data_IF_488099106579
#
_entry.id   IF_488099106579
#
_cell.length_a   1.000
_cell.length_b   1.000
_cell.length_c   1.000
_cell.angle_alpha   90.00
_cell.angle_beta   90.00
_cell.angle_gamma   90.00
#
_symmetry.space_group_name_H-M   'P 1'
#
loop_
_entity.id
_entity.type
_entity.pdbx_description
1 polymer ?
#
# COMPACT_ATOMS: atom_id res chain seq x y z
N UNK A 1 22.61 -0.17 -8.50
CA UNK A 1 21.13 0.32 -9.20
C UNK A 1 20.22 -0.59 -9.26
N UNK A 2 18.78 0.03 -9.13
CA UNK A 2 17.66 -1.10 -9.53
C UNK A 2 18.27 -1.37 -10.99
N UNK A 3 17.34 -2.59 -10.72
CA UNK A 3 17.52 -3.36 -12.38
C UNK A 3 15.96 -3.45 -12.54
N UNK A 4 15.21 -3.50 -13.73
CA UNK A 4 13.90 -3.94 -14.25
C UNK A 4 13.81 -5.48 -13.85
N UNK A 5 12.46 -5.88 -13.65
CA UNK A 5 11.76 -7.13 -13.39
C UNK A 5 12.24 -7.99 -15.17
N UNK A 6 12.84 -9.24 -14.90
CA UNK A 6 12.76 -10.05 -16.49
C UNK A 6 12.62 -11.52 -16.26
N UNK A 7 11.51 -11.65 -17.19
CA UNK A 7 11.22 -13.08 -16.81
C UNK A 7 12.11 -14.07 -17.35
N UNK A 8 12.52 -15.15 -16.64
CA UNK A 8 13.98 -16.20 -16.41
C UNK A 8 13.60 -17.39 -17.08
N UNK A 9 13.88 -18.30 -17.66
CA UNK A 9 13.84 -19.22 -18.28
C UNK A 9 13.40 -20.45 -17.84
N UNK A 10 12.86 -20.55 -16.56
CA UNK A 10 12.37 -21.38 -15.49
C UNK A 10 11.25 -21.24 -15.35
N UNK A 11 10.58 -19.59 -15.49
CA UNK A 11 9.11 -18.94 -15.39
C UNK A 11 8.79 -18.41 -14.20
N UNK A 12 10.08 -17.89 -13.63
CA UNK A 12 10.14 -17.14 -12.68
C UNK A 12 10.50 -15.41 -12.93
N UNK A 13 10.39 -14.87 -12.24
CA UNK A 13 10.49 -13.10 -12.52
C UNK A 13 11.53 -13.10 -11.61
N UNK A 14 12.50 -12.05 -11.79
CA UNK A 14 13.64 -11.54 -10.85
C UNK A 14 14.07 -9.66 -11.61
N UNK A 15 13.96 -9.16 -10.03
CA UNK A 15 14.13 -7.94 -10.29
C UNK A 15 15.76 -7.99 -9.65
N UNK A 16 16.53 -6.60 -9.74
CA UNK A 16 17.36 -6.19 -8.77
C UNK A 16 17.40 -5.49 -8.31
N UNK A 17 17.17 -5.16 -6.82
CA UNK A 17 17.43 -3.99 -5.79
C UNK A 17 17.84 -3.96 -4.92
N UNK A 18 18.66 -2.70 -4.50
CA UNK A 18 19.99 -2.79 -3.60
C UNK A 18 19.24 -2.78 -2.22
N UNK A 19 20.06 -3.16 -1.07
CA UNK A 19 19.77 -3.18 0.63
C UNK A 19 18.70 -1.79 0.38
N UNK A 20 19.00 -0.91 0.60
CA UNK A 20 18.59 0.59 1.20
C UNK A 20 17.04 0.74 0.15
N UNK A 21 17.02 0.35 -1.62
CA UNK A 21 15.96 0.59 -1.83
C UNK A 21 14.69 -0.34 -1.68
N UNK A 22 14.98 -1.95 -0.99
CA UNK A 22 14.40 -2.96 -0.28
C UNK A 22 14.07 -2.48 1.09
N UNK A 23 14.83 -1.73 1.84
CA UNK A 23 14.55 -1.30 3.30
C UNK A 23 13.59 -0.51 3.21
N UNK A 24 13.56 0.87 2.52
CA UNK A 24 12.47 1.70 2.28
C UNK A 24 10.88 1.00 2.03
N UNK A 25 11.36 -0.04 0.33
CA UNK A 25 9.67 -0.09 0.10
C UNK A 25 9.24 -1.18 1.28
N UNK A 26 10.02 -1.88 2.05
CA UNK A 26 9.48 -2.81 3.22
C UNK A 26 8.88 -1.71 4.14
N UNK A 27 9.67 -0.93 4.26
CA UNK A 27 8.83 -0.10 5.56
C UNK A 27 8.10 0.71 5.25
N UNK A 28 7.35 1.25 3.91
CA UNK A 28 6.78 2.03 3.88
C UNK A 28 5.46 0.64 3.52
N UNK A 29 5.62 -0.43 2.91
CA UNK A 29 4.69 -1.24 3.10
C UNK A 29 4.23 -2.03 4.60
N UNK A 30 5.10 -2.17 5.52
CA UNK A 30 4.48 -1.72 6.84
C UNK A 30 3.70 -0.91 7.33
N UNK A 31 4.15 0.17 7.04
CA UNK A 31 3.79 1.66 7.38
C UNK A 31 2.15 1.85 7.26
N UNK A 32 2.19 1.39 5.74
CA UNK A 32 0.89 1.57 5.08
C UNK A 32 -0.42 0.26 5.46
N UNK A 33 0.57 -0.54 6.22
CA UNK A 33 -0.16 -1.85 6.59
C UNK A 33 -0.90 -1.61 8.31
N UNK A 34 0.20 -0.48 8.85
CA UNK A 34 -0.23 -0.10 10.00
C UNK A 34 -1.10 1.17 10.01
N UNK A 35 -1.20 1.78 8.70
CA UNK A 35 -2.35 2.83 8.80
C UNK A 35 -3.69 2.24 9.04
N UNK A 36 -3.59 1.09 7.37
CA UNK A 36 -5.08 0.96 7.89
C UNK A 36 -5.21 -0.15 8.87
N UNK A 37 -4.52 -0.58 9.65
CA UNK A 37 -5.18 -1.37 10.41
C UNK A 37 -5.51 -0.63 11.69
N UNK A 38 -4.76 0.54 11.69
CA UNK A 38 -5.21 1.27 12.75
C UNK A 38 -6.45 2.24 12.85
N UNK A 39 -6.56 2.92 11.17
CA UNK A 39 -7.80 3.56 10.65
C UNK A 39 -8.85 2.83 10.72
N UNK A 40 -9.04 1.41 10.45
CA UNK A 40 -10.30 1.04 10.14
C UNK A 40 -10.51 0.04 11.73
N UNK A 41 -9.55 0.16 12.50
CA UNK A 41 -9.89 -0.68 13.54
C UNK A 41 -9.44 -2.30 13.47
N UNK A 42 -8.60 -2.88 12.47
CA UNK A 42 -8.57 -4.05 12.20
C UNK A 42 -6.81 -4.62 13.19
N UNK A 43 -7.37 -5.23 14.19
CA UNK A 43 -6.65 -5.90 14.56
C UNK A 43 -6.40 -5.77 16.54
N UNK A 44 -6.35 -6.51 17.61
CA UNK A 44 -5.93 -6.34 18.98
C UNK A 44 -5.69 -5.18 19.55
N UNK A 45 -6.36 -4.04 19.09
CA UNK A 45 -7.01 -2.65 20.11
C UNK A 45 -8.20 -3.07 20.09
N UNK A 46 -8.75 -3.63 21.03
CA UNK A 46 -10.26 -3.69 21.66
C UNK A 46 -10.82 -2.60 22.39
N UNK A 47 -10.57 -1.49 21.71
CA UNK A 47 -11.44 0.38 21.85
C UNK A 47 -11.50 0.28 21.12
N UNK A 48 -12.05 0.02 19.95
CA UNK A 48 -12.62 1.21 19.05
C UNK A 48 -13.95 1.30 20.21
N UNK A 49 -14.60 2.82 19.61
CA UNK A 49 -15.06 3.91 19.96
C UNK A 49 -16.98 3.11 19.93
N UNK A 50 -16.94 1.73 20.80
CA UNK A 50 -18.62 1.62 20.81
C UNK A 50 -19.12 2.79 21.77
N UNK A 51 -20.03 3.04 21.01
CA UNK A 51 -21.36 3.64 21.96
C UNK A 51 -21.30 3.10 23.45
N UNK A 52 -20.91 3.64 24.29
CA UNK A 52 -20.96 2.57 25.36
C UNK A 52 -22.06 2.16 25.99
N UNK A 53 -23.76 2.43 25.42
CA UNK A 53 -24.73 1.90 25.66
C UNK A 53 -24.81 0.39 25.01
N UNK A 54 -24.03 -0.32 24.22
CA UNK A 54 -24.36 -1.48 23.69
C UNK A 54 -23.62 -2.65 23.62
N UNK A 55 -21.99 -1.96 23.97
CA UNK A 55 -21.13 -2.93 24.81
C UNK A 55 -21.20 -3.26 26.18
N UNK A 56 -22.24 -2.60 27.05
CA UNK A 56 -22.65 -2.97 28.21
C UNK A 56 -23.40 -4.17 27.82
N UNK A 57 -24.11 -4.54 27.02
CA UNK A 57 -25.47 -5.86 26.53
C UNK A 57 -24.83 -6.93 27.34
N UNK A 58 -25.78 -7.35 28.07
CA UNK A 58 -25.76 -8.66 29.32
C UNK A 58 -25.70 -10.05 28.46
N UNK A 59 -26.36 -9.92 26.89
CA UNK A 59 -26.15 -10.58 26.14
C UNK A 59 -24.88 -10.99 25.14
N UNK A 60 -24.05 -11.95 25.50
CA UNK A 60 -22.48 -12.20 24.97
C UNK A 60 -23.17 -12.22 23.52
N UNK A 61 -23.98 -12.46 22.68
CA UNK A 61 -23.67 -12.76 21.85
C UNK A 61 -24.22 -10.95 20.68
N UNK A 62 -25.40 -10.16 21.70
CA UNK A 62 -25.67 -8.90 21.30
C UNK A 62 -24.17 -8.26 21.41
N UNK A 63 -23.26 -8.61 22.41
CA UNK A 63 -21.98 -7.52 22.48
C UNK A 63 -21.11 -7.94 21.03
N UNK A 64 -20.88 -9.34 21.02
CA UNK A 64 -19.85 -9.71 19.87
C UNK A 64 -20.30 -8.97 18.55
N UNK A 65 -22.14 -9.18 18.67
CA UNK A 65 -22.16 -8.28 16.95
C UNK A 65 -21.94 -6.63 16.92
N UNK A 66 -22.23 -6.18 18.38
CA UNK A 66 -21.72 -4.90 18.27
C UNK A 66 -20.69 -4.29 18.16
N UNK A 67 -19.63 -5.43 18.88
CA UNK A 67 -18.36 -5.50 18.69
C UNK A 67 -17.65 -5.34 17.14
N UNK A 68 -18.28 -6.17 16.34
CA UNK A 68 -18.11 -6.65 14.79
C UNK A 68 -18.67 -6.57 14.12
N UNK A 69 -19.77 -5.51 14.08
CA UNK A 69 -20.53 -4.45 13.18
C UNK A 69 -19.37 -2.67 12.71
N UNK A 70 -20.19 -2.72 14.49
CA UNK A 70 -19.69 -1.01 14.55
C UNK A 70 -18.29 -0.69 14.11
N UNK A 71 -17.00 -1.25 14.03
CA UNK A 71 -15.62 -1.09 13.69
C UNK A 71 -15.32 -1.23 11.70
N UNK A 72 -16.78 -1.88 11.13
CA UNK A 72 -16.82 -2.17 9.96
C UNK A 72 -17.21 -1.63 9.16
N UNK A 73 -18.12 -0.63 9.67
CA UNK A 73 -18.88 0.43 8.87
C UNK A 73 -18.84 1.88 8.96
N UNK A 74 -17.70 2.22 9.83
CA UNK A 74 -17.35 3.80 9.78
C UNK A 74 -16.52 4.45 8.66
N UNK A 75 -16.79 5.48 7.86
CA UNK A 75 -15.87 5.82 6.85
C UNK A 75 -14.58 5.69 7.45
N UNK A 76 -13.41 5.48 6.72
CA UNK A 76 -11.66 5.67 7.16
C UNK A 76 -11.73 6.87 7.69
N UNK A 77 -11.02 7.05 8.75
CA UNK A 77 -10.90 8.51 8.63
C UNK A 77 -9.77 9.59 8.07
N UNK A 78 -8.32 8.98 7.66
CA UNK A 78 -7.70 9.03 7.06
C UNK A 78 -7.74 9.20 5.33
N UNK A 79 -7.28 10.36 4.45
CA UNK A 79 -7.75 10.35 3.34
C UNK A 79 -7.29 9.40 2.75
N UNK A 80 -5.83 8.98 2.97
CA UNK A 80 -5.33 8.13 2.34
C UNK A 80 -6.04 6.70 2.23
N UNK A 81 -6.83 6.34 3.53
CA UNK A 81 -7.46 5.17 3.92
C UNK A 81 -8.43 5.26 2.82
N UNK A 82 -9.37 6.20 2.69
CA UNK A 82 -10.44 6.70 2.12
C UNK A 82 -10.17 6.51 0.78
N UNK A 83 -9.13 6.87 -0.14
CA UNK A 83 -8.82 6.64 -1.35
C UNK A 83 -8.93 5.41 -1.53
N UNK A 84 -8.20 4.15 -0.64
CA UNK A 84 -8.26 2.85 -0.70
C UNK A 84 -9.24 2.09 -0.79
N UNK A 85 -9.88 2.68 -0.13
CA UNK A 85 -11.38 1.84 0.26
C UNK A 85 -12.47 3.22 -0.10
N UNK A 86 -12.90 3.50 -1.49
CA UNK A 86 -13.52 4.29 -2.62
C UNK A 86 -15.56 3.63 -1.50
N UNK A 87 -16.76 4.37 -1.39
CA UNK A 87 -17.85 4.38 -0.75
C UNK A 87 -18.42 3.16 -1.96
N UNK A 88 -18.00 3.17 -3.34
CA UNK A 88 -19.06 1.95 -4.18
C UNK A 88 -20.45 2.74 -4.58
N UNK A 89 -20.81 4.01 -3.71
CA UNK A 89 -21.93 4.43 -4.16
C UNK A 89 -22.07 5.71 -3.55
N UNK A 90 -22.53 6.60 -4.47
CA UNK A 90 -22.60 7.83 -3.75
C UNK A 90 -23.77 8.10 -3.09
N UNK A 91 -24.69 7.31 -3.36
CA UNK A 91 -25.81 7.06 -1.76
C UNK A 91 -25.40 6.79 -0.63
N UNK A 92 -25.32 7.49 0.14
CA UNK A 92 -24.69 6.92 1.79
C UNK A 92 -24.96 5.53 2.40
N UNK A 93 -26.38 5.51 2.46
CA UNK A 93 -27.13 4.28 2.60
C UNK A 93 -26.55 3.05 1.95
N UNK A 94 -26.58 3.19 0.86
CA UNK A 94 -26.12 2.19 -0.25
C UNK A 94 -24.10 2.14 0.14
N UNK A 95 -23.64 3.04 0.26
CA UNK A 95 -22.39 3.07 0.66
C UNK A 95 -22.16 2.31 1.74
N UNK A 96 -22.91 2.61 3.12
CA UNK A 96 -22.45 2.11 4.27
C UNK A 96 -23.09 0.95 4.06
N UNK A 97 -24.00 0.09 3.08
CA UNK A 97 -24.28 -1.42 2.82
C UNK A 97 -23.02 -1.78 2.27
N UNK A 98 -22.27 -1.30 1.29
CA UNK A 98 -21.12 -1.88 0.72
C UNK A 98 -19.58 -1.61 1.73
N UNK A 99 -19.62 -0.92 2.09
CA UNK A 99 -18.51 -1.03 3.53
C UNK A 99 -18.88 -1.91 4.22
N UNK A 100 -20.17 -2.33 5.01
CA UNK A 100 -20.75 -3.30 5.61
C UNK A 100 -20.04 -4.86 4.93
N UNK A 101 -20.54 -4.71 4.05
CA UNK A 101 -20.06 -6.14 3.02
C UNK A 101 -18.51 -6.30 2.42
N UNK A 102 -17.96 -5.11 1.86
CA UNK A 102 -16.39 -5.52 1.39
C UNK A 102 -15.67 -5.08 1.61
N UNK A 103 -15.53 -3.73 3.16
CA UNK A 103 -14.66 -3.38 3.39
C UNK A 103 -13.55 -4.02 4.13
N UNK A 104 -14.10 -5.39 5.03
CA UNK A 104 -12.77 -5.88 6.01
C UNK A 104 -12.19 -7.02 4.80
N UNK A 105 -12.83 -7.52 3.90
CA UNK A 105 -12.35 -8.30 2.69
C UNK A 105 -11.07 -7.77 2.44
N UNK A 106 -11.63 -6.19 1.69
CA UNK A 106 -10.50 -5.67 0.97
C UNK A 106 -9.27 -4.91 1.17
N UNK A 107 -9.70 -5.01 3.26
CA UNK A 107 -8.45 -4.57 4.02
C UNK A 107 -7.64 -5.72 4.08
N UNK A 108 -8.35 -6.67 4.21
CA UNK A 108 -7.43 -8.06 4.69
C UNK A 108 -6.80 -8.39 3.37
N UNK A 109 -7.36 -8.37 2.18
CA UNK A 109 -6.52 -8.59 0.87
C UNK A 109 -5.32 -7.82 0.32
N UNK A 110 -5.66 -5.96 1.09
CA UNK A 110 -4.57 -4.97 0.89
C UNK A 110 -3.46 -5.48 1.78
N UNK A 111 -3.86 -5.64 3.11
CA UNK A 111 -2.92 -5.72 4.27
C UNK A 111 -2.07 -7.39 3.31
N UNK A 112 -2.65 -8.14 3.05
CA UNK A 112 -1.89 -9.71 3.07
C UNK A 112 -1.28 -9.65 1.30
N UNK A 113 -1.46 -7.95 0.47
CA UNK A 113 -0.90 -8.26 -0.78
C UNK A 113 0.47 -7.25 -0.04
N UNK A 114 0.58 -6.50 0.72
CA UNK A 114 1.44 -5.60 1.07
C UNK A 114 2.84 -6.47 2.03
N UNK A 115 2.18 -7.71 3.05
CA UNK A 115 2.63 -8.24 3.40
C UNK A 115 3.52 -9.08 2.60
N UNK A 116 3.14 -10.18 1.97
CA UNK A 116 3.54 -10.40 0.56
C UNK A 116 4.89 -10.00 -0.08
N UNK A 117 4.42 -9.30 -0.76
CA UNK A 117 5.67 -7.91 -1.13
C UNK A 117 7.11 -7.90 0.05
N UNK A 118 6.44 -7.49 0.87
CA UNK A 118 7.33 -6.88 2.48
C UNK A 118 8.23 -8.18 2.75
N UNK A 119 7.54 -9.74 2.84
CA UNK A 119 8.16 -10.87 3.24
C UNK A 119 9.07 -11.27 1.79
N UNK A 120 9.08 -10.71 1.00
CA UNK A 120 9.56 -11.42 -0.46
C UNK A 120 10.64 -10.45 -0.24
N UNK A 121 10.67 -8.76 0.40
CA UNK A 121 12.06 -8.15 -0.07
C UNK A 121 13.01 -8.61 1.43
N UNK A 122 12.50 -8.88 2.25
CA UNK A 122 13.16 -9.19 3.43
C UNK A 122 13.74 -10.40 3.34
N UNK A 123 12.89 -11.42 2.84
CA UNK A 123 13.60 -12.77 2.26
C UNK A 123 14.99 -12.41 1.22
N UNK A 124 15.09 -11.57 0.21
CA UNK A 124 16.12 -11.52 -0.58
C UNK A 124 17.47 -11.14 -0.12
N UNK A 125 17.20 -10.83 1.74
CA UNK A 125 18.52 -10.32 1.99
C UNK A 125 19.09 -11.69 3.03
N UNK A 126 18.61 -12.46 3.26
CA UNK A 126 18.46 -13.26 3.98
C UNK A 126 19.08 -14.99 3.98
N UNK A 127 20.02 -15.53 3.63
CA UNK A 127 20.46 -16.63 3.97
C UNK A 127 21.25 -17.67 2.95
N UNK A 128 22.27 -17.33 2.41
CA UNK A 128 23.12 -19.29 2.41
C UNK A 128 23.15 -19.46 0.34
N UNK A 129 22.71 -18.59 -0.22
CA UNK A 129 22.70 -18.84 -1.77
C UNK A 129 24.08 -18.35 -2.35
N UNK A 130 24.93 -18.99 -3.27
CA UNK A 130 25.70 -18.17 -4.02
C UNK A 130 25.17 -17.12 -5.02
N UNK A 131 24.33 -16.37 -4.71
CA UNK A 131 23.79 -15.27 -5.26
C UNK A 131 23.78 -14.08 -4.90
N UNK A 132 23.78 -13.01 -5.83
CA UNK A 132 24.08 -11.56 -5.57
C UNK A 132 23.15 -10.90 -4.37
N UNK A 133 23.32 -10.29 -3.29
CA UNK A 133 22.31 -10.34 -2.25
C UNK A 133 21.61 -9.17 -2.66
N UNK A 134 21.40 -8.59 -3.73
CA UNK A 134 20.35 -7.50 -4.56
C UNK A 134 19.41 -8.68 -5.65
N UNK A 135 19.25 -9.70 -5.78
CA UNK A 135 18.44 -10.19 -6.57
C UNK A 135 16.99 -10.60 -6.10
N UNK A 136 15.90 -10.11 -6.37
CA UNK A 136 14.87 -10.30 -5.63
C UNK A 136 13.93 -11.32 -6.97
N UNK A 137 13.61 -13.33 -6.41
CA UNK A 137 12.91 -13.66 -7.94
C UNK A 137 11.75 -13.92 -6.79
N UNK A 138 10.90 -13.80 -7.22
CA UNK A 138 9.03 -14.43 -7.49
C UNK A 138 8.88 -14.99 -8.30
N UNK A 139 7.37 -16.19 -7.74
CA UNK A 139 6.88 -16.61 -8.31
C UNK A 139 5.81 -15.94 -9.59
N UNK A 140 5.62 -16.73 -10.39
CA UNK A 140 4.37 -16.01 -11.45
C UNK A 140 3.34 -15.58 -10.69
N UNK A 141 3.06 -16.58 -9.73
CA UNK A 141 1.90 -16.51 -9.00
C UNK A 141 1.79 -15.70 -8.48
N UNK A 142 2.98 -15.13 -7.96
CA UNK A 142 3.17 -13.71 -6.47
C UNK A 142 3.01 -12.58 -7.17
N UNK A 143 3.36 -12.59 -8.42
CA UNK A 143 3.40 -11.45 -9.35
C UNK A 143 2.34 -10.39 -8.97
N UNK A 144 1.10 -11.14 -9.12
CA UNK A 144 -0.15 -10.00 -9.07
C UNK A 144 -0.20 -9.52 -7.51
N UNK A 145 0.12 -10.62 -6.41
CA UNK A 145 0.49 -9.74 -5.22
C UNK A 145 1.04 -8.65 -5.36
N UNK A 146 2.22 -8.33 -6.02
CA UNK A 146 3.33 -7.24 -5.75
C UNK A 146 2.40 -6.43 -6.62
N UNK A 147 1.72 -6.38 -8.16
CA UNK A 147 1.47 -5.63 -8.24
C UNK A 147 0.41 -4.83 -7.35
N UNK A 148 -0.87 -5.55 -6.99
CA UNK A 148 -1.59 -5.01 -5.54
C UNK A 148 -0.74 -4.16 -4.55
N UNK A 149 0.08 -4.42 -4.31
CA UNK A 149 0.70 -3.78 -2.97
C UNK A 149 0.99 -2.59 -3.73
N UNK A 150 2.14 -2.75 -5.08
CA UNK A 150 2.74 -1.37 -5.83
C UNK A 150 1.32 -0.67 -5.24
N UNK A 151 0.22 -0.77 -6.42
CA UNK A 151 -1.05 0.12 -6.32
C UNK A 151 -1.27 0.22 -5.40
N UNK A 152 -1.02 0.11 -4.03
CA UNK A 152 -1.29 0.72 -2.73
C UNK A 152 -0.61 1.37 -2.45
N UNK A 153 0.78 1.31 -2.02
CA UNK A 153 1.86 2.04 -2.09
C UNK A 153 1.43 3.46 -3.05
N UNK A 154 1.56 3.24 -4.20
CA UNK A 154 1.11 4.65 -4.95
C UNK A 154 0.12 5.50 -4.96
N UNK A 155 -1.21 4.79 -4.38
CA UNK A 155 -2.58 5.29 -4.35
C UNK A 155 -2.30 6.09 -2.68
N UNK A 156 -1.60 5.64 -1.83
CA UNK A 156 -0.92 6.11 -0.45
C UNK A 156 0.12 7.59 -0.95
N UNK A 157 0.83 7.49 -1.77
CA UNK A 157 2.18 8.59 -1.74
C UNK A 157 1.46 9.68 -2.49
N UNK A 158 0.33 9.05 -3.63
CA UNK A 158 -0.26 10.09 -4.85
C UNK A 158 -1.06 10.94 -3.52
N UNK A 159 -2.05 10.35 -2.63
CA UNK A 159 -2.65 11.00 -1.39
C UNK A 159 -2.00 11.87 -0.63
N UNK A 160 -0.89 12.02 0.19
CA UNK A 160 -0.11 12.47 0.83
C UNK A 160 1.02 13.74 -0.25
N UNK A 161 1.05 13.49 -0.96
CA UNK A 161 0.83 14.74 -2.49
C UNK A 161 0.30 15.38 -2.74
N UNK A 162 -0.98 15.39 -2.43
CA UNK A 162 -2.43 15.77 -3.40
C UNK A 162 -2.43 15.65 -4.41
N UNK A 163 -2.27 14.49 -5.19
CA UNK A 163 -2.37 14.13 -6.70
C UNK A 163 -3.72 13.31 -6.64
N UNK A 164 -4.59 14.12 -7.63
CA UNK A 164 -6.00 13.53 -7.71
C UNK A 164 -6.00 12.97 -9.25
N UNK A 165 -5.05 13.48 -9.89
CA UNK A 165 -5.04 12.87 -11.38
C UNK A 165 -3.58 12.70 -11.98
N UNK A 166 -3.45 11.73 -13.40
CA UNK A 166 -2.05 11.80 -13.90
C UNK A 166 -1.22 12.79 -14.12
N UNK A 167 -1.99 14.04 -14.89
CA UNK A 167 -1.81 15.45 -14.80
C UNK A 167 -1.19 16.04 -13.89
N UNK A 168 -1.17 15.91 -12.41
CA UNK A 168 -1.09 16.88 -11.20
C UNK A 168 0.07 16.05 -10.96
N UNK A 169 0.78 14.85 -11.22
CA UNK A 169 2.07 14.21 -10.95
C UNK A 169 2.94 15.02 -11.54
N UNK A 170 3.09 14.93 -13.37
CA UNK A 170 3.59 15.84 -13.66
C UNK A 170 3.75 17.38 -13.91
N UNK A 171 2.56 18.20 -13.35
CA UNK A 171 2.95 19.14 -12.25
C UNK A 171 3.85 19.76 -11.19
N UNK A 172 3.80 18.50 -10.68
CA UNK A 172 4.63 18.76 -9.50
C UNK A 172 5.89 18.42 -9.55
N UNK A 173 6.47 17.36 -10.45
CA UNK A 173 7.77 17.25 -11.27
C UNK A 173 8.35 18.56 -11.74
N UNK A 174 7.65 19.14 -12.47
CA UNK A 174 7.75 20.58 -13.06
C UNK A 174 8.34 21.70 -11.82
N UNK A 175 7.29 21.76 -10.82
CA UNK A 175 7.74 22.46 -9.99
C UNK A 175 8.78 22.03 -8.61
N UNK A 176 8.85 20.84 -8.57
CA UNK A 176 10.45 20.07 -7.81
C UNK A 176 11.78 20.71 -8.86
N UNK A 177 11.24 20.42 -10.23
CA UNK A 177 12.61 20.53 -10.95
C UNK A 177 13.19 22.29 -11.02
N UNK A 178 11.75 23.45 -10.63
CA UNK A 178 12.40 24.62 -10.54
C UNK A 178 12.28 24.97 -9.68
N UNK A 179 12.45 24.52 -8.33
CA UNK A 179 12.35 24.95 -6.95
C UNK A 179 13.61 24.74 -7.04
N UNK A 180 14.50 23.71 -7.04
CA UNK A 180 15.77 23.15 -7.19
C UNK A 180 17.06 24.89 -8.07
N UNK A 181 16.36 25.66 -8.49
CA UNK A 181 17.26 26.70 -8.61
C UNK A 181 17.40 27.83 -7.53
N UNK A 182 16.15 27.97 -6.69
CA UNK A 182 16.01 29.36 -6.13
C UNK A 182 15.72 28.92 -4.20
N UNK A 183 15.45 27.99 -3.55
CA UNK A 183 15.52 27.84 -2.51
C UNK A 183 16.21 26.68 -1.87
N UNK A 184 16.82 27.33 -0.18
CA UNK A 184 16.84 26.47 0.57
C UNK A 184 16.34 25.49 0.95
N UNK A 185 16.26 24.41 0.95
CA UNK A 185 14.93 23.24 0.69
C UNK A 185 13.75 23.96 2.19
N UNK A 186 12.60 24.47 1.92
CA UNK A 186 12.24 23.96 3.75
C UNK A 186 11.63 22.92 3.85
N UNK A 187 11.76 22.25 5.23
CA UNK A 187 11.90 21.05 5.72
C UNK A 187 10.37 20.24 5.25
N UNK A 188 9.33 20.96 4.57
CA UNK A 188 8.58 20.34 4.00
C UNK A 188 8.65 19.86 2.24
N UNK A 189 9.38 20.56 1.47
CA UNK A 189 9.98 20.54 0.21
C UNK A 189 10.61 18.96 0.28
N UNK A 190 11.62 18.49 1.26
CA UNK A 190 12.35 17.57 0.96
C UNK A 190 12.01 16.54 1.39
N UNK A 191 10.51 16.69 2.39
CA UNK A 191 9.74 15.24 2.31
C UNK A 191 8.82 14.78 1.15
N UNK A 192 8.48 16.03 0.49
CA UNK A 192 7.47 16.03 -0.65
C UNK A 192 8.54 15.30 -1.79
N UNK A 193 9.76 15.82 -2.21
CA UNK A 193 10.62 15.31 -3.21
C UNK A 193 10.85 13.55 -2.99
N UNK A 194 11.03 13.19 -1.20
CA UNK A 194 11.22 11.89 -0.84
C UNK A 194 10.06 11.15 -1.93
N UNK A 195 8.69 11.69 -1.47
CA UNK A 195 7.73 11.09 -1.74
C UNK A 195 7.49 10.68 -3.44
N UNK A 196 7.62 11.71 -4.00
CA UNK A 196 7.45 11.85 -5.40
C UNK A 196 8.68 10.62 -6.37
N UNK A 197 9.40 10.37 -5.67
CA UNK A 197 11.14 9.44 -5.82
C UNK A 197 10.62 8.05 -5.55
N UNK A 198 9.69 7.80 -4.46
CA UNK A 198 9.22 6.94 -3.94
C UNK A 198 8.42 6.61 -5.12
N UNK A 199 7.40 7.14 -5.03
CA UNK A 199 5.81 6.95 -6.77
C UNK A 199 6.53 6.72 -7.54
N UNK A 200 7.77 7.14 -8.23
CA UNK A 200 8.38 6.76 -8.99
C UNK A 200 8.78 5.70 -9.45
N UNK A 201 9.93 5.41 -8.26
CA UNK A 201 10.42 4.17 -8.18
C UNK A 201 8.87 2.83 -8.26
N UNK A 202 8.00 3.55 -7.31
CA UNK A 202 6.98 2.22 -7.40
C UNK A 202 6.73 1.83 -8.60
N UNK A 203 5.99 3.20 -9.58
CA UNK A 203 5.54 2.93 -10.63
C UNK A 203 6.36 2.14 -11.62
N UNK A 204 7.87 2.50 -11.82
CA UNK A 204 8.49 2.10 -12.65
C UNK A 204 8.85 0.62 -11.79
N UNK A 205 8.80 0.06 -10.75
CA UNK A 205 8.78 -1.49 -10.59
C UNK A 205 7.41 -2.09 -10.93
N UNK A 206 6.52 -1.80 -11.12
CA UNK A 206 5.02 -1.94 -11.44
C UNK A 206 5.23 -2.10 -13.00
N UNK A 207 5.93 -1.23 -13.74
CA UNK A 207 5.75 -1.08 -15.27
C UNK A 207 6.19 -2.23 -15.40
N UNK A 208 7.86 -2.63 -14.92
CA UNK A 208 9.01 -3.70 -15.39
C UNK A 208 8.57 -4.74 -15.17
N UNK A 209 7.40 -5.35 -13.82
CA UNK A 209 6.62 -6.50 -13.66
C UNK A 209 5.84 -6.87 -14.36
N UNK A 210 5.10 -5.97 -15.15
CA UNK A 210 3.91 -5.91 -16.57
C UNK A 210 4.51 -6.55 -17.65
N UNK A 211 5.47 -5.55 -18.03
CA UNK A 211 6.66 -5.51 -18.91
C UNK A 211 7.34 -7.69 -19.31
N UNK A 212 7.80 -7.83 -17.85
CA UNK A 212 8.28 -9.13 -17.57
C UNK A 212 7.12 -10.14 -17.94
N UNK A 213 5.48 -9.96 -17.49
CA UNK A 213 4.82 -10.79 -17.71
C UNK A 213 4.34 -10.96 -18.84
N UNK A 214 4.63 -9.98 -19.90
CA UNK A 214 3.98 -9.89 -21.24
C UNK A 214 5.28 -10.50 -21.81
N UNK A 215 6.17 -10.72 -21.39
CA UNK A 215 7.54 -11.19 -22.54
C UNK A 215 7.18 -12.47 -22.43
N UNK A 216 6.48 -13.06 -21.45
CA UNK A 216 6.47 -14.74 -21.42
C UNK A 216 5.37 -15.13 -22.57
N UNK A 217 4.31 -14.68 -22.65
CA UNK A 217 3.45 -14.46 -23.86
C UNK A 217 3.81 -14.61 -25.27
#
# INVERSE_FOLDING_TARGET
MAHSFIARADGRLMCRLEAEERAVLAQVAGEITGLIRVDLGIGDHGYGESEPGEAMSEDPLARLEAETVSARTEIPRDSATRRLFPPGSNDEDEAGEYRRLTQANLAEAHIAHLSALRASLEAAGDIGGEGPHDEIVIESADALSWLKALNVIRLVLADRMGIENDGDFEALQLLCSNDLEQVEAEPGVAGMEFLATLYEFASWLQASLIGALNARS
#
